data_IF_862776948832
#
_entry.id   IF_862776948832
#
_cell.length_a   1.000
_cell.length_b   1.000
_cell.length_c   1.000
_cell.angle_alpha   90.00
_cell.angle_beta   90.00
_cell.angle_gamma   90.00
#
_symmetry.space_group_name_H-M   'P 1'
#
loop_
_entity.id
_entity.type
_entity.pdbx_description
1 polymer ?
#
# COMPACT_ATOMS: atom_id res chain seq x y z
N UNK A 1 -67.96 38.65 -46.08
CA UNK A 1 -66.96 39.34 -44.67
C UNK A 1 -67.14 38.29 -43.39
N UNK A 2 -65.62 37.88 -43.00
CA UNK A 2 -65.93 37.42 -41.84
C UNK A 2 -65.25 37.98 -40.73
N UNK A 3 -66.23 37.67 -39.32
CA UNK A 3 -66.07 38.71 -38.57
C UNK A 3 -64.70 38.14 -37.12
N UNK A 4 -63.78 38.88 -36.98
CA UNK A 4 -63.20 38.36 -36.26
C UNK A 4 -63.66 37.90 -34.82
N UNK A 5 -63.35 36.78 -34.44
CA UNK A 5 -63.79 37.01 -33.06
C UNK A 5 -62.73 37.11 -32.22
N UNK A 6 -63.14 37.64 -31.25
CA UNK A 6 -62.57 38.26 -29.71
C UNK A 6 -62.61 37.67 -28.85
N UNK A 7 -61.38 36.73 -28.96
CA UNK A 7 -60.96 36.14 -27.59
C UNK A 7 -60.84 36.69 -26.36
N UNK A 8 -61.40 36.80 -24.89
CA UNK A 8 -61.78 37.31 -23.89
C UNK A 8 -60.28 36.95 -23.46
N UNK A 9 -59.67 38.12 -23.72
CA UNK A 9 -58.30 38.24 -22.52
C UNK A 9 -58.32 38.23 -20.95
N UNK A 10 -58.59 36.52 -20.24
CA UNK A 10 -58.79 36.48 -19.17
C UNK A 10 -57.41 37.02 -18.33
N UNK A 11 -57.39 37.64 -17.39
CA UNK A 11 -56.44 38.51 -16.54
C UNK A 11 -56.21 37.38 -15.14
N UNK A 12 -55.43 37.13 -14.96
CA UNK A 12 -55.00 36.15 -13.58
C UNK A 12 -55.30 36.70 -12.61
N UNK A 13 -56.18 35.66 -11.83
CA UNK A 13 -56.77 36.37 -10.73
C UNK A 13 -55.14 35.96 -9.59
N UNK A 14 -55.47 37.31 -8.51
CA UNK A 14 -54.72 37.76 -7.18
C UNK A 14 -54.01 36.03 -6.47
N UNK A 15 -55.70 35.43 -6.45
CA UNK A 15 -55.49 34.29 -5.66
C UNK A 15 -54.82 33.17 -6.56
N UNK A 16 -54.70 32.68 -7.89
CA UNK A 16 -53.81 32.29 -9.02
C UNK A 16 -52.75 32.69 -9.24
N UNK A 17 -52.03 33.66 -8.58
CA UNK A 17 -50.96 34.19 -8.35
C UNK A 17 -50.33 33.80 -7.38
N UNK A 18 -50.97 33.88 -6.06
CA UNK A 18 -50.59 33.66 -4.89
C UNK A 18 -50.17 32.14 -4.54
N UNK A 19 -51.35 31.34 -5.47
CA UNK A 19 -51.26 29.59 -5.46
C UNK A 19 -49.65 29.11 -6.27
N UNK A 20 -49.91 29.88 -7.56
CA UNK A 20 -48.58 29.42 -8.14
C UNK A 20 -47.45 29.95 -7.56
N UNK A 21 -47.39 31.00 -7.05
CA UNK A 21 -46.08 31.42 -6.26
C UNK A 21 -45.89 30.40 -4.94
N UNK A 22 -46.63 30.05 -4.47
CA UNK A 22 -46.45 28.78 -3.45
C UNK A 22 -46.01 27.73 -3.91
N UNK A 23 -46.58 27.27 -4.66
CA UNK A 23 -46.19 25.77 -5.43
C UNK A 23 -44.74 25.83 -5.69
N UNK A 24 -44.56 26.88 -6.67
CA UNK A 24 -42.97 27.37 -7.33
C UNK A 24 -41.99 27.24 -5.93
N UNK A 25 -42.52 27.97 -5.10
CA UNK A 25 -41.62 28.05 -3.53
C UNK A 25 -41.11 26.68 -3.13
N UNK A 26 -42.09 25.89 -3.05
CA UNK A 26 -42.29 24.56 -2.26
C UNK A 26 -41.39 23.36 -3.59
N UNK A 27 -41.68 23.77 -4.39
CA UNK A 27 -40.66 22.74 -5.63
C UNK A 27 -39.26 23.59 -5.49
N UNK A 28 -39.07 24.71 -5.33
CA UNK A 28 -37.91 24.71 -5.44
C UNK A 28 -37.00 24.69 -3.53
N UNK A 29 -37.95 24.78 -3.00
CA UNK A 29 -37.43 24.27 -1.61
C UNK A 29 -36.73 22.55 -1.74
N UNK A 30 -37.91 21.97 -2.17
CA UNK A 30 -37.38 20.96 -2.31
C UNK A 30 -36.41 20.28 -3.23
N UNK A 31 -36.62 21.06 -4.12
CA UNK A 31 -34.89 20.85 -4.99
C UNK A 31 -33.75 21.81 -4.46
N UNK A 32 -34.05 22.69 -4.14
CA UNK A 32 -32.62 22.66 -3.19
C UNK A 32 -32.31 21.91 -1.92
N UNK A 33 -32.97 21.08 -1.29
CA UNK A 33 -32.63 20.12 -0.13
C UNK A 33 -31.82 18.85 -1.09
N UNK A 34 -32.78 18.22 -1.97
CA UNK A 34 -32.08 17.21 -2.83
C UNK A 34 -30.82 17.68 -3.65
N UNK A 35 -30.35 19.08 -3.58
CA UNK A 35 -29.10 19.32 -4.70
C UNK A 35 -27.95 19.50 -2.89
N UNK A 36 -28.47 19.92 -1.95
CA UNK A 36 -28.33 20.01 -0.68
C UNK A 36 -27.23 18.95 -0.23
N UNK A 37 -28.45 17.67 -0.04
CA UNK A 37 -28.43 16.16 0.36
C UNK A 37 -27.14 15.56 -0.74
N UNK A 38 -26.77 15.96 -1.88
CA UNK A 38 -26.20 15.31 -2.93
C UNK A 38 -25.11 16.38 -2.48
N UNK A 39 -24.84 17.09 -2.58
CA UNK A 39 -23.56 17.30 -2.08
C UNK A 39 -22.78 17.02 -0.85
N UNK A 40 -23.64 16.81 0.24
CA UNK A 40 -23.35 16.60 1.71
C UNK A 40 -22.94 15.18 1.29
N UNK A 41 -23.55 14.43 0.62
CA UNK A 41 -23.15 13.28 0.53
C UNK A 41 -21.49 12.59 -0.21
N UNK A 42 -21.46 13.28 -1.26
CA UNK A 42 -20.37 13.82 -1.96
C UNK A 42 -18.96 13.63 -1.27
N UNK A 43 -19.41 14.88 -0.40
CA UNK A 43 -17.92 15.30 0.46
C UNK A 43 -17.75 14.20 1.52
N UNK A 44 -18.99 13.16 1.97
CA UNK A 44 -18.78 12.53 2.83
C UNK A 44 -18.08 11.01 2.17
N UNK A 45 -18.06 11.04 1.05
CA UNK A 45 -17.46 9.59 0.25
C UNK A 45 -16.17 9.92 -0.33
N UNK A 46 -16.10 11.24 -0.59
CA UNK A 46 -15.15 11.37 -1.79
C UNK A 46 -13.46 11.16 -0.74
N UNK A 47 -13.06 11.07 0.89
CA UNK A 47 -12.22 10.76 1.09
C UNK A 47 -12.06 9.11 1.19
N UNK A 48 -12.98 8.46 1.41
CA UNK A 48 -12.93 7.05 1.06
C UNK A 48 -12.98 6.35 -0.23
N UNK A 49 -13.13 7.07 -1.60
CA UNK A 49 -13.01 6.81 -2.68
C UNK A 49 -11.21 7.21 -2.72
N UNK A 50 -10.76 8.27 -2.36
CA UNK A 50 -9.00 8.59 -2.20
C UNK A 50 -8.35 7.59 -1.51
N UNK A 51 -8.66 7.24 -0.12
CA UNK A 51 -8.41 6.04 0.47
C UNK A 51 -8.44 4.93 0.17
N UNK A 52 -9.14 4.29 -0.67
CA UNK A 52 -9.83 3.25 -1.50
C UNK A 52 -8.73 3.31 -2.43
N UNK A 53 -8.32 4.31 -3.40
CA UNK A 53 -7.76 4.83 -4.88
C UNK A 53 -6.27 4.19 -4.51
N UNK A 54 -5.69 5.11 -3.16
CA UNK A 54 -4.37 5.29 -2.59
C UNK A 54 -4.08 3.85 -2.02
N UNK A 55 -4.76 2.80 -1.45
CA UNK A 55 -4.58 1.39 -1.09
C UNK A 55 -4.54 0.86 -2.14
N UNK A 56 -5.27 0.71 -3.39
CA UNK A 56 -5.15 -0.04 -4.66
C UNK A 56 -3.69 0.29 -5.39
N UNK A 57 -3.46 1.57 -5.76
CA UNK A 57 -2.40 2.05 -6.20
C UNK A 57 -1.30 1.25 -5.53
N UNK A 58 -0.96 1.66 -4.30
CA UNK A 58 0.16 1.45 -2.91
C UNK A 58 -0.05 -0.16 -3.10
N UNK A 59 -0.76 -1.21 -2.98
CA UNK A 59 -0.86 -2.56 -3.05
C UNK A 59 -0.32 -3.08 -4.31
N UNK A 60 -0.87 -2.89 -5.68
CA UNK A 60 -0.14 -2.87 -7.16
C UNK A 60 1.05 -2.62 -6.98
N UNK A 61 1.50 -1.87 -6.87
CA UNK A 61 3.10 -1.39 -6.77
C UNK A 61 4.22 -2.20 -5.72
N UNK A 62 3.31 -2.29 -4.62
CA UNK A 62 4.09 -3.29 -3.83
C UNK A 62 4.29 -4.72 -4.01
N UNK A 63 3.09 -5.24 -4.69
CA UNK A 63 2.82 -6.65 -5.32
C UNK A 63 3.53 -6.55 -6.94
N UNK A 64 3.98 -5.92 -7.60
CA UNK A 64 4.59 -6.02 -8.89
C UNK A 64 6.02 -5.88 -8.11
N UNK A 65 6.61 -5.01 -7.28
CA UNK A 65 8.06 -5.26 -6.67
C UNK A 65 7.99 -6.81 -6.25
N UNK A 66 7.68 -6.97 -5.18
CA UNK A 66 7.54 -8.49 -4.31
C UNK A 66 7.44 -9.35 -5.08
N UNK A 67 6.39 -9.47 -6.81
CA UNK A 67 6.52 -10.67 -7.91
C UNK A 67 7.74 -11.11 -8.77
N UNK A 68 8.94 -9.56 -8.70
CA UNK A 68 9.93 -9.88 -9.37
C UNK A 68 11.39 -9.84 -7.93
N UNK A 69 10.79 -9.81 -6.74
CA UNK A 69 11.75 -10.22 -6.03
C UNK A 69 12.84 -11.31 -6.51
N UNK A 70 14.01 -11.00 -5.98
CA UNK A 70 15.23 -11.70 -6.23
C UNK A 70 16.21 -11.87 -5.43
N UNK A 71 17.46 -12.53 -5.16
CA UNK A 71 18.78 -12.64 -4.28
C UNK A 71 19.40 -12.48 -5.51
N UNK A 72 20.18 -11.36 -4.97
CA UNK A 72 20.96 -10.99 -5.78
C UNK A 72 22.65 -10.98 -5.54
N UNK A 73 22.56 -10.94 -4.10
CA UNK A 73 23.65 -11.09 -3.50
C UNK A 73 24.08 -11.89 -2.15
N UNK A 74 24.51 -12.60 -1.61
CA UNK A 74 24.69 -12.97 -0.19
C UNK A 74 24.64 -11.83 0.89
N UNK A 75 24.91 -10.88 0.50
CA UNK A 75 24.44 -9.61 1.57
C UNK A 75 23.45 -8.61 1.36
N UNK A 76 23.00 -8.70 0.24
CA UNK A 76 21.81 -8.28 0.04
C UNK A 76 20.56 -9.08 0.07
N UNK A 77 20.00 -9.22 1.63
CA UNK A 77 19.23 -10.09 1.85
C UNK A 77 17.78 -9.85 1.76
N UNK A 78 16.63 -10.80 1.78
CA UNK A 78 15.40 -9.99 2.05
C UNK A 78 15.09 -9.88 3.29
N UNK A 79 14.52 -8.34 3.68
CA UNK A 79 14.94 -7.91 5.13
C UNK A 79 13.10 -7.51 5.41
N UNK A 80 12.39 -8.44 6.02
CA UNK A 80 11.31 -7.64 6.78
C UNK A 80 11.35 -7.36 8.20
N UNK A 81 11.09 -6.41 8.58
CA UNK A 81 11.74 -5.82 10.04
C UNK A 81 10.17 -4.90 10.01
N UNK A 82 9.59 -5.74 12.12
CA UNK A 82 8.74 -5.53 12.89
C UNK A 82 9.23 -3.85 13.07
N UNK A 83 8.27 -3.14 12.94
CA UNK A 83 9.00 -1.65 13.43
C UNK A 83 7.63 -1.45 14.10
N UNK A 84 7.79 -0.25 15.23
CA UNK A 84 6.65 0.90 15.76
C UNK A 84 7.15 2.01 15.68
N UNK A 85 6.01 2.72 15.33
CA UNK A 85 6.48 4.55 15.49
C UNK A 85 5.65 5.08 16.60
N UNK A 86 5.65 4.95 18.17
CA UNK A 86 4.89 5.16 19.26
C UNK A 86 4.32 3.97 18.94
N UNK A 87 2.76 3.81 19.18
CA UNK A 87 1.75 2.86 19.46
C UNK A 87 1.41 2.33 18.35
N UNK A 88 2.16 2.80 16.70
CA UNK A 88 1.83 2.45 15.66
C UNK A 88 2.75 1.61 14.60
N UNK A 89 2.20 0.35 14.39
CA UNK A 89 2.94 -0.67 13.37
C UNK A 89 3.09 0.01 11.83
N UNK A 90 4.32 0.19 11.66
CA UNK A 90 4.63 0.99 10.65
C UNK A 90 6.24 0.34 9.82
N UNK A 91 6.00 -0.86 9.92
CA UNK A 91 6.66 -2.23 9.21
C UNK A 91 7.86 -1.42 8.08
N UNK A 92 9.06 -1.60 8.01
CA UNK A 92 9.84 -1.78 7.36
C UNK A 92 9.99 -2.96 6.58
N UNK A 93 10.38 -2.80 5.15
CA UNK A 93 10.64 -4.03 4.36
C UNK A 93 11.93 -3.70 3.11
N UNK A 94 12.60 -4.31 3.02
CA UNK A 94 14.22 -3.94 2.34
C UNK A 94 14.52 -5.24 1.48
N UNK A 95 14.28 -5.20 -0.23
CA UNK A 95 14.67 -6.42 -0.53
C UNK A 95 15.14 -6.05 -2.18
N UNK A 96 15.93 -6.83 -3.07
CA UNK A 96 16.26 -6.66 -4.46
C UNK A 96 15.02 -7.11 -5.43
N UNK A 97 15.01 -6.26 -6.41
CA UNK A 97 13.63 -6.41 -7.64
C UNK A 97 14.49 -6.54 -9.05
N UNK A 98 13.69 -6.71 -9.88
CA UNK A 98 13.71 -6.60 -11.10
C UNK A 98 12.64 -5.86 -11.92
N UNK A 99 11.88 -5.93 -11.07
CA UNK A 99 10.80 -4.43 -11.58
C UNK A 99 11.43 -2.71 -10.99
N UNK A 100 12.71 -2.73 -12.44
CA UNK A 100 13.56 -2.01 -12.47
C UNK A 100 13.18 -1.63 -13.92
N UNK A 101 13.31 -0.32 -14.23
CA UNK A 101 13.94 0.55 -15.54
C UNK A 101 15.14 0.93 -15.50
N UNK A 102 16.46 0.65 -16.33
CA UNK A 102 17.63 1.23 -15.98
C UNK A 102 16.95 3.17 -16.79
N UNK A 103 17.53 3.60 -16.35
CA UNK A 103 17.33 5.11 -16.35
C UNK A 103 18.73 5.54 -17.32
N UNK A 104 20.13 5.15 -16.92
CA UNK A 104 21.83 5.33 -16.98
C UNK A 104 21.91 4.17 -17.76
N UNK A 105 22.94 4.34 -18.68
CA UNK A 105 24.24 3.47 -19.43
C UNK A 105 24.91 2.61 -18.54
N UNK A 106 24.72 1.66 -18.35
CA UNK A 106 25.43 0.57 -17.46
C UNK A 106 24.68 0.44 -16.28
N UNK A 107 23.21 0.56 -16.47
CA UNK A 107 22.73 0.37 -14.97
C UNK A 107 21.70 -1.27 -14.97
N UNK A 108 22.24 -2.23 -14.16
CA UNK A 108 21.20 -3.30 -14.21
C UNK A 108 19.87 -3.55 -14.35
N UNK A 109 19.03 -4.23 -14.98
CA UNK A 109 17.55 -4.55 -14.74
C UNK A 109 17.08 -4.98 -13.33
N UNK A 110 18.06 -4.29 -12.68
CA UNK A 110 17.54 -4.98 -11.10
C UNK A 110 17.64 -3.42 -10.41
N UNK A 111 17.38 -3.33 -9.03
CA UNK A 111 17.28 -2.39 -7.82
C UNK A 111 16.86 -2.59 -6.56
N UNK A 112 17.53 -2.46 -5.69
CA UNK A 112 17.06 -2.58 -4.16
C UNK A 112 16.04 -1.21 -4.17
N UNK A 113 14.75 -2.02 -3.32
CA UNK A 113 14.07 -1.05 -2.78
C UNK A 113 14.07 -1.49 -1.49
N UNK A 114 13.08 -0.47 -0.81
CA UNK A 114 12.66 -0.08 0.68
C UNK A 114 11.29 0.58 0.34
N UNK A 115 10.65 0.15 1.83
CA UNK A 115 9.06 0.11 2.05
C UNK A 115 9.30 0.57 3.58
N UNK A 116 8.50 1.81 3.83
CA UNK A 116 8.25 2.36 5.00
C UNK A 116 7.70 3.59 5.39
N UNK A 117 7.48 3.32 6.63
CA UNK A 117 6.31 4.84 6.60
C UNK A 117 7.24 6.26 7.44
N UNK A 118 6.53 7.54 6.93
CA UNK A 118 6.89 8.75 7.44
C UNK A 118 6.02 9.17 8.40
N UNK A 119 6.16 9.92 9.58
CA UNK A 119 5.37 10.94 9.77
C UNK A 119 5.14 11.95 9.12
N UNK A 120 3.80 12.25 8.42
CA UNK A 120 3.60 13.53 7.73
C UNK A 120 3.74 14.90 9.30
N UNK A 121 4.28 15.65 8.78
CA UNK A 121 4.83 16.70 9.76
C UNK A 121 3.02 17.41 9.75
N UNK A 122 2.01 17.94 8.59
CA UNK A 122 1.20 18.97 8.93
C UNK A 122 -0.14 17.81 9.41
N UNK A 123 0.26 16.44 9.62
CA UNK A 123 -1.23 15.79 10.01
C UNK A 123 -0.83 14.50 11.12
N UNK A 124 -1.85 14.08 11.61
CA UNK A 124 -1.87 12.53 12.35
C UNK A 124 -1.13 11.10 11.87
N UNK A 125 -1.40 11.43 10.36
CA UNK A 125 -1.17 10.01 9.76
C UNK A 125 0.20 10.48 9.12
N UNK A 126 0.59 9.07 8.19
CA UNK A 126 1.78 8.64 7.56
C UNK A 126 1.52 8.76 6.18
N UNK A 127 2.96 9.32 5.63
CA UNK A 127 2.86 9.01 4.16
C UNK A 127 3.87 7.40 3.48
N UNK A 128 3.18 6.52 3.40
CA UNK A 128 4.09 5.39 2.66
C UNK A 128 5.08 5.83 1.62
N UNK A 129 6.74 5.68 1.76
CA UNK A 129 7.36 6.09 1.01
C UNK A 129 7.90 4.79 0.33
N UNK A 130 8.60 4.62 -0.88
CA UNK A 130 9.33 3.91 -1.55
C UNK A 130 10.53 4.68 -2.03
N UNK A 131 11.80 3.79 -1.52
CA UNK A 131 13.30 4.29 -2.04
C UNK A 131 13.52 2.87 -2.74
N UNK A 132 14.22 3.77 -3.83
CA UNK A 132 15.12 2.97 -5.06
C UNK A 132 16.48 3.23 -4.70
N UNK A 133 17.35 1.94 -4.71
CA UNK A 133 18.86 2.44 -4.64
C UNK A 133 19.32 1.28 -5.79
N UNK A 134 19.61 1.79 -7.53
CA UNK A 134 20.19 1.44 -8.15
C UNK A 134 21.26 0.78 -8.17
N UNK A 135 22.09 0.77 -7.05
CA UNK A 135 23.11 -0.03 -6.63
C UNK A 135 23.08 -0.70 -5.59
N UNK A 136 23.36 -1.83 -5.54
CA UNK A 136 23.34 -2.84 -4.54
C UNK A 136 24.45 -2.52 -3.66
N UNK A 137 24.24 -1.70 -2.51
CA UNK A 137 24.98 -1.22 -1.32
C UNK A 137 25.31 -2.27 0.10
N UNK A 138 26.03 -1.48 0.13
CA UNK A 138 26.60 -2.57 1.72
C UNK A 138 25.66 -1.88 2.84
N UNK A 139 25.01 -0.65 2.60
CA UNK A 139 24.44 0.28 3.69
C UNK A 139 22.60 0.48 2.93
N UNK A 140 21.84 -0.90 3.05
CA UNK A 140 20.57 -1.08 2.81
C UNK A 140 19.68 0.58 2.79
N UNK A 141 20.40 1.18 3.91
CA UNK A 141 19.82 2.72 4.38
C UNK A 141 20.42 4.08 3.92
N UNK A 142 21.10 3.77 2.98
CA UNK A 142 21.69 4.64 2.77
C UNK A 142 21.74 5.25 1.21
N UNK A 143 21.47 6.54 0.43
CA UNK A 143 21.03 7.03 -0.46
C UNK A 143 19.86 6.11 -1.16
N UNK A 144 19.91 6.52 -2.17
CA UNK A 144 19.13 6.20 -3.37
C UNK A 144 17.29 7.73 -3.21
N UNK A 145 16.97 7.02 -5.07
CA UNK A 145 16.08 7.86 -4.83
C UNK A 145 14.61 7.97 -4.14
N UNK A 146 13.95 8.37 -3.74
CA UNK A 146 12.35 8.49 -2.58
C UNK A 146 11.48 8.58 -3.52
N UNK A 147 10.34 7.95 -3.74
CA UNK A 147 8.61 8.34 -4.02
C UNK A 147 7.92 8.29 -3.54
N UNK A 148 6.42 8.96 -3.12
CA UNK A 148 5.48 9.12 -2.47
C UNK A 148 4.85 7.71 -3.24
N UNK A 149 4.28 6.82 -2.38
CA UNK A 149 3.48 5.95 -3.01
C UNK A 149 2.10 6.01 -2.44
N UNK A 150 1.79 6.16 -1.17
CA UNK A 150 0.05 6.68 -0.52
C UNK A 150 0.04 7.70 0.89
N UNK A 151 -0.48 8.63 1.01
CA UNK A 151 -0.48 9.66 1.75
C UNK A 151 -1.62 8.96 2.69
N UNK A 152 -1.84 9.51 3.95
CA UNK A 152 -2.77 9.09 4.99
C UNK A 152 -3.01 7.83 5.46
N UNK A 153 -2.33 6.73 5.72
CA UNK A 153 -1.92 5.84 6.11
C UNK A 153 -1.58 5.94 8.21
N UNK A 154 -2.04 5.06 8.48
CA UNK A 154 -2.43 4.80 9.88
C UNK A 154 -1.15 3.57 10.64
N UNK A 155 -1.54 2.85 9.22
CA UNK A 155 -0.74 1.51 9.85
C UNK A 155 -0.42 0.73 8.36
N UNK A 156 1.26 0.17 8.63
CA UNK A 156 1.79 -0.58 7.51
C UNK A 156 2.24 -1.74 8.48
N UNK A 157 2.10 -2.86 7.87
CA UNK A 157 1.89 -4.24 8.71
C UNK A 157 2.36 -5.55 7.10
N UNK A 158 3.35 -5.99 7.42
CA UNK A 158 4.19 -6.77 6.51
C UNK A 158 3.92 -8.25 7.43
N UNK A 159 3.54 -9.34 6.56
CA UNK A 159 3.91 -11.22 7.25
C UNK A 159 4.20 -11.46 6.00
N UNK A 160 5.11 -12.80 6.54
CA UNK A 160 5.76 -13.38 6.01
C UNK A 160 5.41 -15.11 6.04
N UNK A 161 5.18 -15.65 4.86
CA UNK A 161 4.86 -17.21 4.69
C UNK A 161 5.82 -18.00 4.49
N UNK A 162 6.45 -19.07 4.73
CA UNK A 162 7.45 -19.79 4.06
C UNK A 162 7.37 -20.56 3.63
N UNK A 163 5.99 -21.38 3.37
CA UNK A 163 5.44 -22.42 3.13
C UNK A 163 4.43 -23.32 4.24
N UNK A 164 4.89 -22.93 5.65
CA UNK A 164 3.82 -23.64 6.70
C UNK A 164 2.93 -23.02 7.79
N UNK A 165 3.97 -21.75 8.09
CA UNK A 165 3.89 -20.32 9.24
C UNK A 165 4.13 -19.23 8.30
N UNK A 166 3.31 -18.17 9.03
CA UNK A 166 3.50 -16.82 8.77
C UNK A 166 4.42 -16.16 9.98
N UNK A 167 5.18 -15.45 9.93
CA UNK A 167 6.20 -14.73 10.58
C UNK A 167 6.02 -13.45 10.43
N UNK A 168 5.70 -12.27 11.70
CA UNK A 168 5.79 -10.94 11.26
C UNK A 168 7.36 -10.28 11.08
N UNK A 169 8.57 -11.16 11.30
CA UNK A 169 10.06 -10.61 10.93
C UNK A 169 10.52 -11.71 9.65
N UNK A 170 11.27 -11.13 8.65
CA UNK A 170 12.33 -11.91 8.01
C UNK A 170 13.24 -11.05 7.48
N UNK A 171 14.47 -12.52 7.65
CA UNK A 171 15.57 -12.23 7.44
C UNK A 171 16.57 -12.18 8.89
N UNK A 172 17.65 -11.98 8.68
CA UNK A 172 18.66 -11.31 9.83
C UNK A 172 19.16 -9.55 9.92
N UNK A 173 18.34 -8.71 10.34
CA UNK A 173 18.86 -7.56 10.15
C UNK A 173 20.03 -7.20 10.68
N UNK A 174 19.89 -7.56 11.87
CA UNK A 174 21.52 -7.68 12.71
C UNK A 174 22.66 -7.90 12.67
N UNK A 175 22.77 -9.14 11.76
CA UNK A 175 24.11 -9.81 11.40
C UNK A 175 24.06 -10.64 12.33
N UNK A 176 22.93 -10.85 13.34
CA UNK A 176 23.15 -11.44 14.83
C UNK A 176 23.37 -12.96 14.54
N UNK A 177 24.31 -13.32 14.52
CA UNK A 177 24.97 -14.83 14.50
C UNK A 177 24.38 -15.25 16.10
N UNK A 178 23.74 -14.92 16.64
CA UNK A 178 23.42 -14.97 18.19
C UNK A 178 22.17 -16.95 18.31
N UNK A 179 23.66 -17.67 18.04
CA UNK A 179 23.11 -18.93 19.16
C UNK A 179 22.16 -19.01 19.48
N UNK A 180 21.14 -19.29 18.96
CA UNK A 180 19.69 -20.13 19.97
C UNK A 180 19.73 -21.83 19.67
N UNK A 181 19.88 -22.11 20.70
CA UNK A 181 20.50 -23.92 20.80
C UNK A 181 18.65 -24.44 20.87
N UNK A 182 18.59 -24.13 19.31
CA UNK A 182 17.61 -25.17 18.86
C UNK A 182 18.25 -25.70 17.63
N UNK A 183 17.43 -27.07 18.22
CA UNK A 183 17.65 -28.42 17.18
C UNK A 183 17.67 -28.04 15.33
N UNK A 184 16.55 -26.98 15.21
CA UNK A 184 15.97 -26.79 13.27
C UNK A 184 16.12 -25.32 14.03
N UNK A 185 17.13 -24.76 12.92
CA UNK A 185 17.37 -23.11 12.75
C UNK A 185 15.93 -22.63 11.93
N UNK A 186 15.30 -21.86 12.54
CA UNK A 186 14.09 -21.01 11.81
C UNK A 186 14.60 -20.84 10.27
N UNK A 187 13.51 -21.04 9.56
CA UNK A 187 13.04 -20.72 8.40
C UNK A 187 13.11 -19.45 7.80
N UNK A 188 13.05 -18.59 8.62
CA UNK A 188 12.43 -17.39 8.06
C UNK A 188 14.31 -16.32 8.28
N UNK A 189 15.00 -16.73 8.88
CA UNK A 189 16.38 -16.48 8.52
C UNK A 189 17.19 -16.13 6.97
N UNK A 190 16.75 -16.96 6.32
CA UNK A 190 17.29 -16.36 5.06
C UNK A 190 16.94 -16.81 3.36
N UNK A 191 16.84 -16.47 2.59
CA UNK A 191 16.12 -16.75 1.70
C UNK A 191 15.17 -15.58 1.27
N UNK A 192 14.00 -16.01 0.24
CA UNK A 192 12.58 -15.59 0.05
C UNK A 192 11.61 -16.09 0.61
N UNK A 193 10.67 -15.05 1.28
CA UNK A 193 9.65 -15.80 1.60
C UNK A 193 8.56 -16.39 0.27
N UNK A 194 7.96 -17.60 0.51
CA UNK A 194 6.95 -18.18 0.08
C UNK A 194 6.11 -17.07 -0.45
N UNK A 195 5.53 -15.87 0.21
CA UNK A 195 4.61 -15.47 -0.06
C UNK A 195 4.45 -14.36 1.23
N UNK A 196 3.63 -12.81 0.76
CA UNK A 196 3.87 -11.73 1.37
C UNK A 196 2.80 -11.59 2.13
N UNK A 197 1.79 -10.99 3.22
CA UNK A 197 0.66 -10.62 3.11
C UNK A 197 0.81 -9.10 3.87
N UNK A 198 0.24 -8.42 3.04
CA UNK A 198 0.44 -6.82 2.84
C UNK A 198 -1.21 -5.84 3.57
N UNK A 199 -1.06 -5.28 4.93
CA UNK A 199 -1.81 -5.09 5.29
C UNK A 199 -1.69 -3.42 5.34
N UNK A 200 -2.86 -2.39 4.91
CA UNK A 200 -2.79 -0.69 5.08
C UNK A 200 -4.05 -0.57 5.65
N UNK A 201 -3.79 0.27 6.62
CA UNK A 201 -5.04 0.89 6.97
C UNK A 201 -4.84 2.31 7.08
N UNK A 202 -5.98 3.05 6.94
CA UNK A 202 -6.32 4.29 6.36
C UNK A 202 -7.20 5.14 7.15
N UNK A 203 -7.34 6.41 7.21
CA UNK A 203 -7.89 7.39 8.50
C UNK A 203 -9.40 6.93 7.19
N UNK A 204 -10.67 6.70 8.25
CA UNK A 204 -12.03 7.21 7.34
C UNK A 204 -12.38 8.01 6.98
N UNK A 205 -12.03 8.90 7.81
CA UNK A 205 -12.57 10.55 7.68
C UNK A 205 -10.96 11.20 7.61
N UNK A 206 -10.99 12.36 7.25
CA UNK A 206 -9.97 13.21 7.21
C UNK A 206 -9.78 13.86 8.45
N UNK A 207 -9.13 13.73 9.17
CA UNK A 207 -8.55 14.59 10.66
C UNK A 207 -8.76 15.94 10.65
N UNK A 208 -10.12 16.51 10.96
CA UNK A 208 -10.72 17.29 10.51
C UNK A 208 -9.76 18.73 10.73
N UNK A 209 -9.43 18.95 9.75
CA UNK A 209 -7.97 20.01 9.71
C UNK A 209 -8.62 20.97 10.73
N UNK A 210 -7.93 21.79 11.67
CA UNK A 210 -7.85 22.17 13.02
C UNK A 210 -6.96 23.50 12.03
N UNK A 211 -7.66 24.14 11.38
CA UNK A 211 -7.42 25.30 10.79
C UNK A 211 -8.17 26.41 11.01
N UNK A 212 -8.73 26.68 11.93
CA UNK A 212 -9.03 27.99 12.67
C UNK A 212 -8.19 28.47 13.63
N UNK A 213 -8.21 30.05 13.97
CA UNK A 213 -7.23 30.78 14.91
C UNK A 213 -6.28 30.84 15.79
N UNK A 214 -5.39 30.93 14.41
CA UNK A 214 -4.31 31.31 14.95
C UNK A 214 -3.96 32.85 14.69
N UNK A 215 -4.95 33.98 14.87
CA UNK A 215 -5.22 35.00 14.40
C UNK A 215 -5.47 35.85 15.47
N UNK A 216 -4.86 36.63 16.05
CA UNK A 216 -5.16 37.85 17.30
C UNK A 216 -6.13 38.05 18.68
N UNK A 217 -5.38 37.43 19.10
CA UNK A 217 -5.68 38.05 20.63
C UNK A 217 -4.63 37.96 21.72
N UNK A 218 -4.03 38.97 22.21
CA UNK A 218 -2.93 39.64 23.38
C UNK A 218 -3.13 38.46 24.67
N UNK A 219 -2.01 39.06 25.13
CA UNK A 219 -1.76 37.86 26.52
C UNK A 219 -2.43 38.38 27.94
N UNK A 220 -3.17 36.79 28.32
CA UNK A 220 -3.53 37.50 30.22
C UNK A 220 -3.32 35.39 30.50
N UNK A 221 -2.71 35.65 31.42
CA UNK A 221 -2.47 34.61 32.26
C UNK A 221 -4.05 33.31 33.26
N UNK A 222 -3.83 32.53 33.12
CA UNK A 222 -4.02 31.75 34.23
C UNK A 222 -5.48 30.99 33.72
N UNK A 223 -5.63 30.00 34.66
CA UNK A 223 -4.93 28.69 35.32
C UNK A 223 -5.17 27.20 34.31
N UNK A 224 -4.16 26.08 34.67
CA UNK A 224 -4.46 25.31 33.89
C UNK A 224 -5.09 24.22 34.77
N UNK A 225 -5.85 23.67 34.08
CA UNK A 225 -7.03 22.42 35.03
C UNK A 225 -7.34 21.50 33.87
N UNK A 226 -7.08 20.26 33.64
CA UNK A 226 -7.57 18.97 33.74
C UNK A 226 -8.38 19.18 32.52
N UNK A 227 -8.55 18.81 30.72
CA UNK A 227 -9.63 18.16 30.17
C UNK A 227 -8.72 16.88 29.86
N UNK A 228 -9.86 15.72 30.44
CA UNK A 228 -9.63 14.48 30.11
C UNK A 228 -9.91 13.97 28.62
N UNK A 229 -9.01 13.04 28.48
CA UNK A 229 -8.97 11.92 27.35
C UNK A 229 -10.32 12.05 27.02
N UNK A 230 -10.50 12.76 25.95
CA UNK A 230 -11.50 12.44 24.55
C UNK A 230 -10.61 11.54 23.79
N UNK A 231 -10.48 10.01 23.97
CA UNK A 231 -10.45 9.31 22.51
C UNK A 231 -11.25 10.17 21.67
N UNK A 232 -11.27 10.35 21.13
CA UNK A 232 -11.92 10.85 19.44
C UNK A 232 -12.54 9.14 19.19
N UNK A 233 -13.79 9.50 19.22
CA UNK A 233 -14.59 8.24 18.73
C UNK A 233 -14.19 8.23 17.04
N UNK A 234 -13.06 7.46 16.82
CA UNK A 234 -12.44 7.67 15.31
C UNK A 234 -13.24 6.47 14.80
N UNK A 235 -13.74 6.94 13.84
CA UNK A 235 -14.42 5.49 12.25
C UNK A 235 -13.17 4.59 12.51
N UNK A 236 -13.84 3.69 12.31
CA UNK A 236 -13.25 2.41 12.28
C UNK A 236 -11.83 2.88 10.97
N UNK A 237 -10.11 2.25 11.31
CA UNK A 237 -9.85 2.70 10.20
C UNK A 237 -10.38 2.09 8.82
N UNK A 238 -9.66 2.37 7.90
CA UNK A 238 -10.39 1.74 6.27
C UNK A 238 -9.58 0.10 6.37
N UNK A 239 -9.66 -0.49 6.50
CA UNK A 239 -8.38 -1.94 6.45
C UNK A 239 -8.41 -2.36 5.19
N UNK A 240 -7.45 -2.28 4.27
CA UNK A 240 -7.00 -3.60 2.86
C UNK A 240 -6.29 -4.11 3.21
N UNK A 241 -6.44 -5.42 2.69
CA UNK A 241 -5.32 -6.53 2.85
C UNK A 241 -5.43 -7.31 1.44
N UNK A 242 -3.55 -7.53 1.52
CA UNK A 242 -3.99 -8.74 0.42
C UNK A 242 -2.93 -9.55 0.48
N UNK A 243 -2.92 -10.67 -0.15
CA UNK A 243 -1.36 -11.67 -0.06
C UNK A 243 -0.75 -12.25 -1.84
N UNK A 244 0.47 -11.87 -1.38
CA UNK A 244 1.54 -11.34 -2.69
C UNK A 244 2.20 -13.04 -2.61
N UNK A 245 1.86 -13.73 -3.79
CA UNK A 245 3.29 -14.75 -3.89
C UNK A 245 4.37 -14.41 -4.62
N UNK A 246 5.62 -14.80 -4.07
CA UNK A 246 6.67 -14.50 -4.79
C UNK A 246 7.22 -15.78 -5.57
N UNK A 247 7.58 -15.05 -7.25
CA UNK A 247 7.87 -16.11 -8.16
C UNK A 247 8.98 -17.09 -8.08
N UNK A 248 10.14 -16.59 -7.22
CA UNK A 248 11.45 -16.87 -6.83
C UNK A 248 11.52 -17.79 -5.97
N UNK A 249 10.64 -17.68 -4.79
CA UNK A 249 10.47 -18.79 -4.11
C UNK A 249 10.95 -20.08 -4.05
N UNK A 250 11.77 -20.60 -4.11
CA UNK A 250 12.22 -22.00 -4.88
C UNK A 250 11.56 -22.97 -3.94
N UNK A 251 10.62 -23.49 -4.51
CA UNK A 251 10.16 -24.90 -3.74
C UNK A 251 11.44 -25.67 -3.88
N UNK A 252 11.89 -26.67 -3.24
CA UNK A 252 12.46 -27.46 -3.45
C UNK A 252 11.90 -28.79 -4.40
N UNK A 253 12.37 -28.56 -5.85
CA UNK A 253 11.72 -29.51 -6.46
C UNK A 253 12.44 -31.16 -6.02
N UNK A 254 11.38 -32.01 -5.39
CA UNK A 254 11.27 -33.22 -5.39
C UNK A 254 11.35 -34.25 -6.54
N UNK A 255 12.16 -33.52 -7.69
CA UNK A 255 13.21 -34.68 -8.62
C UNK A 255 14.29 -35.99 -8.41
N UNK A 256 13.51 -36.73 -6.99
CA UNK A 256 14.09 -37.90 -7.24
C UNK A 256 14.22 -38.73 -8.68
N UNK A 257 15.27 -38.51 -9.58
CA UNK A 257 15.78 -39.42 -10.08
C UNK A 257 16.56 -40.65 -9.48
N UNK A 258 15.59 -41.73 -9.64
CA UNK A 258 16.65 -42.90 -9.61
C UNK A 258 16.97 -42.81 -10.88
N UNK A 259 18.36 -43.05 -11.03
CA UNK A 259 19.28 -43.76 -11.65
C UNK A 259 19.71 -44.99 -11.97
N UNK A 260 18.89 -45.61 -12.16
CA UNK A 260 19.11 -47.07 -12.67
C UNK A 260 20.27 -47.44 -13.58
N UNK A 261 21.31 -47.82 -13.03
CA UNK A 261 22.28 -48.40 -13.37
C UNK A 261 21.85 -49.51 -14.59
N UNK A 262 22.33 -49.29 -16.15
CA UNK A 262 22.30 -50.04 -17.13
C UNK A 262 23.26 -50.24 -17.64
N UNK A 263 23.94 -51.76 -17.14
CA UNK A 263 25.66 -52.30 -17.44
C UNK A 263 25.43 -52.26 -19.12
N UNK A 264 26.57 -52.02 -19.53
CA UNK A 264 27.03 -52.03 -20.87
C UNK A 264 26.99 -53.38 -21.78
N UNK A 265 27.00 -54.08 -22.17
CA UNK A 265 27.45 -55.22 -23.21
C UNK A 265 28.72 -54.57 -23.80
N UNK A 266 29.77 -55.62 -23.81
CA UNK A 266 31.10 -55.68 -24.14
C UNK A 266 30.89 -56.09 -25.50
N UNK A 267 31.71 -55.65 -26.54
CA UNK A 267 32.24 -56.26 -28.09
C UNK A 267 32.59 -55.58 -29.09
N UNK A 268 33.74 -55.78 -29.70
CA UNK A 268 33.86 -56.41 -30.89
C UNK A 268 35.60 -55.55 -31.08
N UNK A 269 36.57 -56.61 -32.01
CA UNK A 269 38.00 -56.63 -31.62
C UNK A 269 38.48 -55.77 -33.12
N UNK A 270 39.41 -55.53 -32.53
CA UNK A 270 40.56 -54.49 -33.98
C UNK A 270 40.92 -55.65 -34.68
N UNK A 271 41.57 -55.08 -36.33
CA UNK A 271 41.97 -55.73 -37.05
C UNK A 271 43.63 -55.20 -36.95
N UNK A 272 44.47 -55.63 -36.82
CA UNK A 272 45.84 -55.70 -36.71
C UNK A 272 46.55 -55.84 -38.82
N UNK A 273 47.21 -54.70 -38.78
CA UNK A 273 47.46 -55.63 -40.53
C UNK A 273 48.85 -55.36 -40.44
N UNK A 274 49.65 -56.16 -40.97
CA UNK A 274 51.30 -56.20 -40.89
C UNK A 274 52.13 -55.54 -42.23
N UNK A 275 53.07 -55.41 -41.55
CA UNK A 275 54.30 -54.74 -42.19
C UNK A 275 54.40 -54.65 -43.82
N UNK A 276 54.87 -54.09 -44.42
CA UNK A 276 56.08 -53.77 -44.83
C UNK A 276 56.72 -52.34 -44.50
#
# INVERSE_FOLDING_TARGET
MKSPASHPSAGFTLVELVIGAGLMSLILAAAYACLSAGLSAQRLIEPRIDAAQNARVAMDRIAADLRAACILSKEAHFLGMDRRLGDIEADNLDFATHHHTPARPGEGDYCQVSYFLQPDPESSAFTLWRRRHPAIGLDPLAGGQREVIADGLRQLKFEYYDGWEWFDTWGDPEGSGKRETSALAPTNLSGLPDAVRITLAFDAAPARRARTARSSAGPIEAPRQAASNESSSAEPPMVFQTVVRLNLARRPSSTASGSSATAAPEGSPTPSTPMF
#
